data_IF_110112362009
#
_entry.id   IF_110112362009
#
_cell.length_a   1.000
_cell.length_b   1.000
_cell.length_c   1.000
_cell.angle_alpha   90.00
_cell.angle_beta   90.00
_cell.angle_gamma   90.00
#
_symmetry.space_group_name_H-M   'P 1'
#
loop_
_entity.id
_entity.type
_entity.pdbx_description
1 polymer ?
#
# COMPACT_ATOMS: atom_id res chain seq x y z
N UNK A 1 4.82 -36.02 31.48
CA UNK A 1 4.70 -35.14 29.77
C UNK A 1 3.25 -34.53 29.62
N UNK A 2 2.66 -34.42 30.68
CA UNK A 2 2.66 -32.75 31.19
C UNK A 2 2.12 -32.18 30.00
N UNK A 3 1.63 -31.18 30.98
CA UNK A 3 0.51 -30.12 30.38
C UNK A 3 1.11 -28.67 29.91
N UNK A 4 2.18 -28.67 29.52
CA UNK A 4 3.08 -27.84 28.80
C UNK A 4 2.59 -26.80 27.59
N UNK A 5 1.75 -27.62 26.86
CA UNK A 5 1.01 -27.15 25.53
C UNK A 5 -0.24 -26.59 25.81
N UNK A 6 -0.73 -26.58 27.28
CA UNK A 6 -2.08 -26.10 28.13
C UNK A 6 -1.47 -25.05 28.53
N UNK A 7 -0.62 -24.81 29.29
CA UNK A 7 0.32 -23.84 29.86
C UNK A 7 0.75 -22.97 28.67
N UNK A 8 1.43 -23.23 27.62
CA UNK A 8 1.80 -22.33 27.18
C UNK A 8 0.71 -21.76 26.08
N UNK A 9 -0.26 -22.56 26.04
CA UNK A 9 -1.31 -21.92 25.34
C UNK A 9 -1.88 -20.75 26.16
N UNK A 10 -2.36 -21.09 27.29
CA UNK A 10 -2.98 -19.67 28.00
C UNK A 10 -1.76 -18.96 28.41
N UNK A 11 -1.08 -18.75 28.15
CA UNK A 11 -0.03 -18.09 28.44
C UNK A 11 -0.16 -17.04 26.68
N UNK A 12 0.39 -17.97 25.51
CA UNK A 12 -0.15 -17.16 24.42
C UNK A 12 -1.09 -16.51 24.27
N UNK A 13 -2.23 -17.02 24.78
CA UNK A 13 -3.91 -16.10 24.68
C UNK A 13 -3.61 -15.02 25.15
N UNK A 14 -3.09 -15.05 26.38
CA UNK A 14 -3.50 -13.42 27.68
C UNK A 14 -2.25 -12.73 27.36
N UNK A 15 -1.15 -13.22 26.31
CA UNK A 15 0.00 -11.95 26.28
C UNK A 15 -0.22 -11.35 24.65
N UNK A 16 -0.05 -12.94 23.45
CA UNK A 16 0.01 -12.37 22.28
C UNK A 16 -1.51 -11.78 21.66
N UNK A 17 -2.31 -12.40 22.41
CA UNK A 17 -4.16 -12.21 21.41
C UNK A 17 -4.39 -10.63 21.88
N UNK A 18 -4.09 -9.79 22.82
CA UNK A 18 -4.00 -8.39 23.27
C UNK A 18 -4.14 -7.32 22.09
N UNK A 19 -2.25 -8.05 22.13
CA UNK A 19 -1.74 -7.26 21.03
C UNK A 19 -1.98 -7.59 19.40
N UNK A 20 -2.29 -8.89 19.31
CA UNK A 20 -2.46 -9.01 17.87
C UNK A 20 -3.91 -8.46 17.08
N UNK A 21 -4.92 -8.25 18.06
CA UNK A 21 -6.09 -7.54 17.44
C UNK A 21 -5.32 -5.85 16.79
N UNK A 22 -4.46 -5.31 17.58
CA UNK A 22 -3.70 -4.25 17.33
C UNK A 22 -3.36 -4.29 16.14
N UNK A 23 -2.66 -5.50 15.77
CA UNK A 23 -1.52 -6.02 14.40
C UNK A 23 -2.39 -5.91 13.23
N UNK A 24 -3.76 -6.62 13.45
CA UNK A 24 -4.34 -7.13 12.64
C UNK A 24 -4.97 -6.38 11.41
N UNK A 25 -5.50 -5.02 11.98
CA UNK A 25 -5.89 -4.19 11.67
C UNK A 25 -5.28 -3.19 10.41
N UNK A 26 -3.89 -3.68 9.97
CA UNK A 26 -3.48 -3.23 9.30
C UNK A 26 -3.90 -3.42 8.13
N UNK A 27 -4.45 -2.69 7.02
CA UNK A 27 -4.96 -3.37 5.70
C UNK A 27 -3.85 -2.73 4.46
N UNK A 28 -3.18 -4.05 4.42
CA UNK A 28 -2.17 -4.26 3.18
C UNK A 28 -2.40 -4.18 1.91
N UNK A 29 -3.26 -2.49 1.52
CA UNK A 29 -3.48 -2.89 0.03
C UNK A 29 -2.27 -2.99 -1.08
N UNK A 30 -1.02 -2.59 -0.16
CA UNK A 30 0.00 -3.11 -1.56
C UNK A 30 -0.17 -4.84 -1.98
N UNK A 31 -0.29 -5.56 -0.57
CA UNK A 31 0.19 -6.72 -1.04
C UNK A 31 -1.41 -7.17 -1.65
N UNK A 32 -2.35 -6.76 -1.41
CA UNK A 32 -3.90 -7.32 -2.26
C UNK A 32 -3.80 -7.12 -3.84
N UNK A 33 -3.21 -5.04 -4.00
CA UNK A 33 -3.14 -5.01 -5.46
C UNK A 33 -1.89 -5.91 -6.07
N UNK A 34 -1.01 -6.19 -5.83
CA UNK A 34 0.26 -6.76 -5.99
C UNK A 34 -0.49 -8.17 -6.49
N UNK A 35 -1.49 -9.15 -5.63
CA UNK A 35 -2.16 -10.33 -5.91
C UNK A 35 -2.61 -10.42 -7.26
N UNK A 36 -3.79 -9.14 -7.67
CA UNK A 36 -4.89 -9.02 -8.30
C UNK A 36 -3.86 -8.66 -9.78
N UNK A 37 -2.75 -7.81 -9.71
CA UNK A 37 -2.44 -7.55 -10.65
C UNK A 37 -1.53 -9.03 -11.26
N UNK A 38 -1.16 -9.79 -10.49
CA UNK A 38 -0.06 -10.81 -10.70
C UNK A 38 -0.58 -11.97 -11.49
N UNK A 39 -2.42 -12.18 -10.64
CA UNK A 39 -3.05 -13.08 -11.41
C UNK A 39 -3.72 -13.04 -12.32
N UNK A 40 -3.45 -11.76 -13.30
CA UNK A 40 -3.47 -10.94 -14.85
C UNK A 40 -2.53 -11.45 -15.50
N UNK A 41 -1.69 -11.58 -14.83
CA UNK A 41 0.05 -11.89 -15.55
C UNK A 41 0.66 -10.75 -16.04
N UNK A 42 0.42 -9.57 -15.32
CA UNK A 42 1.20 -8.02 -15.40
C UNK A 42 2.06 -7.65 -14.15
N UNK A 43 2.47 -6.68 -13.94
CA UNK A 43 2.98 -5.92 -13.06
C UNK A 43 3.45 -5.24 -12.86
N UNK A 44 3.14 -4.64 -11.57
CA UNK A 44 3.51 -3.30 -10.96
C UNK A 44 4.49 -2.68 -10.67
N UNK A 45 4.88 -1.01 -10.65
CA UNK A 45 6.14 -0.62 -10.15
C UNK A 45 5.70 0.42 -9.28
N UNK A 46 6.50 0.54 -8.19
CA UNK A 46 6.37 1.86 -7.56
C UNK A 46 6.96 2.71 -7.66
N UNK A 47 7.54 3.99 -7.42
CA UNK A 47 8.30 5.53 -7.49
C UNK A 47 8.19 6.26 -6.58
N UNK A 48 9.22 6.86 -5.49
CA UNK A 48 8.91 7.65 -5.11
C UNK A 48 9.09 9.18 -5.63
N UNK A 49 8.17 9.99 -5.92
CA UNK A 49 8.30 10.99 -6.82
C UNK A 49 8.57 12.40 -6.11
N UNK A 50 8.24 12.31 -5.00
CA UNK A 50 8.89 13.50 -3.72
C UNK A 50 9.20 12.71 -2.50
N UNK A 51 9.97 13.70 -2.27
CA UNK A 51 10.37 13.63 -1.23
C UNK A 51 11.44 15.27 -0.18
N UNK A 52 9.87 15.94 1.04
CA UNK A 52 10.25 17.22 1.24
C UNK A 52 9.72 17.10 2.80
N UNK A 53 10.74 18.43 3.23
CA UNK A 53 10.27 18.37 4.60
C UNK A 53 11.41 18.30 5.91
N UNK A 54 11.47 18.66 6.85
CA UNK A 54 12.56 18.66 7.91
C UNK A 54 12.67 17.22 8.49
N UNK A 55 13.84 16.08 8.84
CA UNK A 55 13.79 14.78 9.08
C UNK A 55 12.79 14.48 9.97
N UNK A 56 12.14 15.24 11.17
CA UNK A 56 11.09 14.93 11.94
C UNK A 56 9.78 15.21 11.79
N UNK A 57 9.56 15.44 10.06
CA UNK A 57 8.08 15.97 9.38
C UNK A 57 8.57 15.37 7.99
N UNK A 58 8.82 14.83 7.58
CA UNK A 58 9.32 14.40 6.10
C UNK A 58 8.07 13.66 5.39
N UNK A 59 7.88 14.32 4.13
CA UNK A 59 6.74 13.76 2.98
C UNK A 59 7.33 12.91 2.06
N UNK A 60 6.69 11.92 2.18
CA UNK A 60 7.06 11.28 0.74
C UNK A 60 5.72 11.01 0.00
N UNK A 61 5.86 10.76 -1.64
CA UNK A 61 4.72 10.92 -2.48
C UNK A 61 5.15 9.73 -3.07
N UNK A 62 4.55 8.53 -3.01
CA UNK A 62 4.41 7.63 -3.99
C UNK A 62 3.36 7.38 -5.12
N UNK A 63 3.80 6.21 -6.41
CA UNK A 63 3.12 6.49 -7.73
C UNK A 63 3.48 4.75 -7.80
N UNK A 64 2.16 4.41 -8.29
CA UNK A 64 2.31 3.14 -8.89
C UNK A 64 1.89 3.10 -10.14
N UNK A 65 2.92 2.73 -11.10
CA UNK A 65 2.10 2.31 -12.11
C UNK A 65 1.66 0.88 -13.10
N UNK A 66 1.02 0.58 -13.66
CA UNK A 66 1.25 -1.03 -14.32
C UNK A 66 1.47 -0.76 -15.76
N UNK A 67 2.72 -1.21 -16.08
CA UNK A 67 3.67 -0.84 -17.38
C UNK A 67 3.67 0.87 -17.24
N UNK A 68 3.27 1.57 -18.17
CA UNK A 68 3.51 3.33 -18.42
C UNK A 68 2.12 3.80 -17.59
N UNK A 69 1.24 2.92 -17.14
CA UNK A 69 0.15 3.40 -17.15
C UNK A 69 -0.16 4.32 -15.19
N UNK A 70 -0.47 5.22 -14.70
CA UNK A 70 -0.17 5.28 -13.58
C UNK A 70 -1.81 5.58 -12.81
N UNK A 71 -1.75 4.05 -12.07
CA UNK A 71 -2.75 3.76 -11.63
C UNK A 71 -3.71 4.71 -10.40
N UNK A 72 -2.08 5.12 -9.49
CA UNK A 72 -2.30 5.61 -8.30
C UNK A 72 -0.93 6.43 -7.37
N UNK A 73 -1.78 7.62 -7.01
CA UNK A 73 -0.50 8.66 -6.15
C UNK A 73 -0.75 8.12 -4.72
N UNK A 74 -0.22 8.30 -3.71
CA UNK A 74 -0.43 8.33 -2.27
C UNK A 74 0.22 8.74 -1.70
N UNK A 75 0.38 10.17 -0.48
CA UNK A 75 1.32 10.78 0.23
C UNK A 75 1.55 10.00 2.28
N UNK A 76 2.61 10.35 2.47
CA UNK A 76 2.82 9.47 3.27
C UNK A 76 3.70 9.91 4.21
N UNK A 77 3.96 9.91 5.26
CA UNK A 77 5.29 10.62 6.37
C UNK A 77 6.13 9.46 6.12
N UNK A 78 5.85 8.28 5.80
CA UNK A 78 6.97 6.94 4.97
C UNK A 78 7.01 6.74 4.14
N UNK A 79 8.07 6.45 3.43
CA UNK A 79 7.66 6.01 1.92
C UNK A 79 6.54 4.52 1.98
N UNK A 80 6.95 3.59 2.56
CA UNK A 80 5.48 2.56 3.20
C UNK A 80 4.17 3.13 3.31
N UNK A 81 4.29 4.63 3.84
CA UNK A 81 2.62 4.96 4.10
C UNK A 81 2.28 5.80 2.85
N UNK A 82 2.96 6.35 2.26
CA UNK A 82 2.71 6.59 0.64
C UNK A 82 2.92 5.51 -0.23
N UNK A 83 3.42 4.45 -0.20
CA UNK A 83 3.07 3.38 -0.92
C UNK A 83 1.68 2.41 -1.04
N UNK A 84 1.41 2.50 0.34
CA UNK A 84 0.17 1.85 0.81
C UNK A 84 -1.00 2.65 0.30
N UNK A 85 -1.09 3.86 0.35
CA UNK A 85 -1.83 4.72 -0.47
C UNK A 85 -2.00 4.99 -1.58
N UNK A 86 -0.67 4.67 -2.69
CA UNK A 86 -1.31 4.56 -3.84
C UNK A 86 -1.57 3.44 -4.26
N UNK A 87 -1.51 2.52 -3.26
CA UNK A 87 -1.97 1.08 -3.55
C UNK A 87 -3.69 0.92 -3.55
N UNK A 88 -4.18 1.38 -2.41
CA UNK A 88 -5.58 2.05 -2.33
C UNK A 88 -6.20 2.98 -3.24
N UNK A 89 -5.50 3.58 -4.13
CA UNK A 89 -6.18 4.96 -4.74
C UNK A 89 -6.25 3.43 -6.13
N UNK A 90 -5.08 3.02 -6.32
CA UNK A 90 -4.91 1.81 -7.53
C UNK A 90 -6.00 0.84 -7.31
N UNK A 91 -6.01 0.36 -6.54
CA UNK A 91 -7.52 -0.78 -6.18
C UNK A 91 -8.60 -0.46 -6.74
N UNK A 92 -8.92 1.15 -6.30
CA UNK A 92 -10.49 2.02 -6.27
C UNK A 92 -10.72 1.88 -8.13
N UNK A 93 -9.33 1.86 -8.86
CA UNK A 93 -9.29 2.06 -10.24
C UNK A 93 -9.78 0.13 -10.77
N UNK A 94 -8.94 -0.67 -10.39
CA UNK A 94 -9.17 -1.62 -10.64
C UNK A 94 -10.39 -2.60 -10.35
N UNK A 95 -11.19 -2.66 -9.46
CA UNK A 95 -12.50 -2.67 -8.78
C UNK A 95 -13.36 -2.13 -9.59
N UNK A 96 -13.12 -0.78 -10.80
CA UNK A 96 -14.17 0.00 -11.89
C UNK A 96 -13.08 -0.63 -13.04
N UNK A 97 -13.82 -1.61 -13.66
CA UNK A 97 -13.11 -1.79 -14.98
C UNK A 97 -13.32 -0.93 -16.29
N UNK A 98 -14.39 0.06 -16.15
CA UNK A 98 -15.01 0.66 -17.09
C UNK A 98 -14.29 2.24 -17.40
N UNK A 99 -13.41 2.37 -16.68
CA UNK A 99 -12.94 3.67 -16.66
C UNK A 99 -11.13 4.40 -17.56
N UNK A 100 -10.77 3.07 -17.69
CA UNK A 100 -9.35 3.17 -17.78
C UNK A 100 -8.57 3.49 -19.10
N UNK A 101 -9.86 4.08 -20.04
CA UNK A 101 -9.39 4.56 -21.50
C UNK A 101 -9.32 6.46 -21.73
N UNK A 102 -9.71 7.04 -20.40
CA UNK A 102 -9.94 8.35 -20.57
C UNK A 102 -9.07 9.77 -20.00
N UNK A 103 -8.69 8.95 -18.89
CA UNK A 103 -7.87 10.05 -18.36
C UNK A 103 -6.14 10.35 -19.02
N UNK A 104 -6.25 11.37 -20.34
CA UNK A 104 -4.91 12.00 -20.71
C UNK A 104 -5.31 13.37 -20.17
N UNK A 105 -4.60 13.38 -18.99
CA UNK A 105 -4.39 14.99 -18.66
C UNK A 105 -4.24 15.51 -17.55
N UNK A 106 -2.19 15.35 -17.19
CA UNK A 106 -1.97 15.90 -16.42
C UNK A 106 -0.64 16.75 -16.26
N UNK A 107 -0.53 17.79 -17.59
CA UNK A 107 0.07 18.69 -17.79
C UNK A 107 1.93 18.99 -17.60
N UNK A 108 2.29 18.87 -18.49
CA UNK A 108 3.52 19.87 -18.69
C UNK A 108 3.60 21.09 -18.34
N UNK A 109 4.22 21.90 -17.54
CA UNK A 109 4.11 23.28 -17.48
C UNK A 109 5.36 23.47 -18.35
N UNK A 110 5.42 24.24 -19.56
CA UNK A 110 6.38 25.01 -20.11
C UNK A 110 6.56 26.53 -19.35
N UNK A 111 7.49 26.26 -19.11
CA UNK A 111 7.98 27.74 -18.74
C UNK A 111 9.40 28.09 -19.46
N UNK A 112 8.37 29.33 -20.37
CA UNK A 112 9.65 30.30 -21.05
C UNK A 112 10.31 31.17 -20.21
#
# INVERSE_FOLDING_TARGET
LDLGYLTAKKVFHNIVLPHLAKTIYIIDFKTQLQEIVQSEKKAIQYKIVQEQGPAHSKKFVAEVYLEKNLLGTGEGSTKKAAEQKAAQQALSKVAKPKDLLNDKGGKEKELQ
#
